data_IF_494929255450
#
_entry.id   IF_494929255450
#
_cell.length_a   1.000
_cell.length_b   1.000
_cell.length_c   1.000
_cell.angle_alpha   90.00
_cell.angle_beta   90.00
_cell.angle_gamma   90.00
#
_symmetry.space_group_name_H-M   'P 1'
#
loop_
_entity.id
_entity.type
_entity.pdbx_description
1 polymer ?
#
# COMPACT_ATOMS: atom_id res chain seq x y z
N UNK A 1 -13.41 38.19 -8.67
CA UNK A 1 -14.05 37.18 -7.75
C UNK A 1 -13.51 35.47 -7.94
N UNK A 2 -13.78 35.24 -9.06
CA UNK A 2 -13.69 34.07 -9.86
C UNK A 2 -11.77 33.57 -9.72
N UNK A 3 -10.90 34.20 -9.92
CA UNK A 3 -9.91 33.81 -9.84
C UNK A 3 -9.39 34.36 -8.12
N UNK A 4 -10.18 34.65 -7.01
CA UNK A 4 -9.83 34.13 -5.80
C UNK A 4 -10.62 33.12 -5.26
N UNK A 5 -11.62 32.93 -5.84
CA UNK A 5 -12.02 31.45 -5.69
C UNK A 5 -11.31 30.47 -6.08
N UNK A 6 -10.87 30.29 -7.16
CA UNK A 6 -10.09 29.39 -8.02
C UNK A 6 -9.20 29.21 -7.27
N UNK A 7 -7.92 30.36 -6.61
CA UNK A 7 -7.05 29.97 -5.82
C UNK A 7 -7.56 29.71 -4.24
N UNK A 8 -8.58 29.88 -3.72
CA UNK A 8 -8.99 28.80 -2.63
C UNK A 8 -9.10 27.91 -2.67
N UNK A 9 -10.10 27.51 -3.65
CA UNK A 9 -10.20 25.77 -4.30
C UNK A 9 -8.68 25.02 -4.77
N UNK A 10 -7.24 25.96 -5.44
CA UNK A 10 -6.52 25.23 -5.44
C UNK A 10 -5.42 25.21 -4.31
N UNK A 11 -5.71 26.13 -3.29
CA UNK A 11 -4.83 25.88 -1.93
C UNK A 11 -5.01 24.80 -1.42
N UNK A 12 -4.07 23.91 -1.91
CA UNK A 12 -4.07 22.13 -1.09
C UNK A 12 -3.50 23.56 0.42
N UNK A 13 -4.35 23.02 1.45
CA UNK A 13 -4.04 24.00 2.50
C UNK A 13 -3.10 23.26 3.11
N UNK A 14 -2.01 24.12 3.53
CA UNK A 14 -0.76 23.28 4.54
C UNK A 14 -1.60 22.57 5.57
N UNK A 15 -2.19 22.62 6.15
CA UNK A 15 -3.34 21.60 6.95
C UNK A 15 -3.48 20.89 5.81
N UNK A 16 -3.60 19.95 4.77
CA UNK A 16 -3.88 18.84 4.24
C UNK A 16 -2.32 18.51 4.02
N UNK A 17 -1.44 18.95 3.93
CA UNK A 17 -0.11 18.60 3.75
C UNK A 17 0.45 18.05 5.10
N UNK A 18 0.01 18.85 6.00
CA UNK A 18 0.28 18.11 7.85
C UNK A 18 -0.23 17.37 8.27
N UNK A 19 -1.55 17.07 7.90
CA UNK A 19 -2.14 15.79 8.05
C UNK A 19 -1.46 14.78 7.39
N UNK A 20 -1.56 14.49 6.20
CA UNK A 20 -0.58 13.60 5.65
C UNK A 20 0.77 13.21 6.10
N UNK A 21 1.32 14.54 6.45
CA UNK A 21 3.24 14.06 7.21
C UNK A 21 2.51 13.94 9.04
N UNK A 22 1.75 14.11 9.23
CA UNK A 22 1.35 13.33 10.56
C UNK A 22 1.11 11.98 10.43
N UNK A 23 0.55 11.49 9.57
CA UNK A 23 0.46 10.06 9.09
C UNK A 23 1.61 9.74 9.04
N UNK A 24 2.64 10.18 8.33
CA UNK A 24 4.06 9.57 8.05
C UNK A 24 5.20 9.91 9.39
N UNK A 25 5.09 10.70 10.51
CA UNK A 25 5.47 11.07 11.29
C UNK A 25 6.13 9.82 12.43
N UNK A 26 6.25 8.65 12.67
CA UNK A 26 6.35 7.60 12.79
C UNK A 26 7.66 7.31 11.93
N UNK A 27 9.07 6.99 12.78
CA UNK A 27 9.94 6.92 12.33
C UNK A 27 10.00 5.42 11.83
N UNK A 28 10.08 4.91 10.44
CA UNK A 28 9.79 3.87 10.10
C UNK A 28 11.17 2.85 11.08
N UNK A 29 10.34 1.87 11.90
CA UNK A 29 11.40 0.99 12.63
C UNK A 29 11.60 -0.56 11.70
N UNK A 30 12.59 -1.07 11.51
CA UNK A 30 12.92 -2.37 10.80
C UNK A 30 12.35 -3.48 11.39
N UNK A 31 11.37 -4.24 10.70
CA UNK A 31 10.41 -5.58 10.92
C UNK A 31 11.14 -6.20 11.66
N UNK A 32 10.89 -7.15 12.62
CA UNK A 32 11.63 -7.88 13.57
C UNK A 32 11.69 -9.35 12.10
N UNK A 33 10.89 -9.00 11.11
CA UNK A 33 11.36 -10.52 9.89
C UNK A 33 11.75 -9.85 8.92
N UNK A 34 12.55 -8.73 8.42
CA UNK A 34 13.41 -8.40 7.56
C UNK A 34 14.75 -9.34 7.49
N UNK A 35 14.81 -9.43 7.68
CA UNK A 35 16.49 -10.13 7.74
C UNK A 35 15.71 -11.79 7.72
N UNK A 36 15.34 -12.30 7.87
CA UNK A 36 14.97 -13.75 8.28
C UNK A 36 13.54 -14.35 7.83
N UNK A 37 13.36 -13.54 6.73
CA UNK A 37 11.73 -13.30 5.65
C UNK A 37 12.72 -14.55 4.68
N UNK A 38 11.45 -16.22 4.92
CA UNK A 38 11.39 -16.84 4.09
C UNK A 38 10.17 -16.55 2.90
N UNK A 39 11.40 -16.37 1.46
CA UNK A 39 10.44 -16.67 0.50
C UNK A 39 10.25 -17.86 -0.55
N UNK A 40 9.00 -18.18 -0.65
CA UNK A 40 9.11 -19.96 -1.53
C UNK A 40 8.92 -19.19 -3.10
N UNK A 41 9.32 -20.54 -3.64
CA UNK A 41 9.66 -20.52 -5.09
C UNK A 41 8.07 -21.02 -5.45
N UNK A 42 7.27 -20.26 -6.16
CA UNK A 42 5.69 -21.05 -6.35
C UNK A 42 5.69 -20.59 -8.21
N UNK A 43 6.91 -20.21 -8.95
CA UNK A 43 6.58 -19.74 -10.08
C UNK A 43 5.96 -18.46 -10.75
N UNK A 44 5.52 -17.91 -9.17
CA UNK A 44 4.86 -16.31 -9.75
C UNK A 44 6.18 -15.40 -10.23
N UNK A 45 5.76 -14.98 -11.33
CA UNK A 45 6.53 -14.19 -12.25
C UNK A 45 5.79 -12.82 -12.17
N UNK A 46 6.01 -11.44 -11.05
CA UNK A 46 5.53 -9.88 -10.86
C UNK A 46 5.65 -9.25 -12.27
N UNK A 47 4.68 -9.24 -12.66
CA UNK A 47 4.93 -7.78 -13.90
C UNK A 47 5.31 -6.65 -13.37
N UNK A 48 5.80 -5.74 -14.09
CA UNK A 48 6.05 -4.40 -13.69
C UNK A 48 4.37 -3.33 -13.47
N UNK A 49 3.88 -3.56 -14.09
CA UNK A 49 2.32 -2.94 -14.32
C UNK A 49 0.91 -4.05 -14.34
N UNK A 50 0.12 -3.13 -14.42
CA UNK A 50 -1.10 -3.98 -14.51
C UNK A 50 -2.01 -4.98 -13.77
N UNK A 51 -1.46 -4.98 -12.11
CA UNK A 51 -1.61 -5.48 -11.17
C UNK A 51 -3.10 -6.13 -10.89
N UNK A 52 -3.79 -7.25 -10.46
CA UNK A 52 -5.24 -6.99 -9.70
C UNK A 52 -5.00 -8.48 -9.00
N UNK A 53 -5.85 -8.22 -8.20
CA UNK A 53 -6.13 -8.80 -6.74
C UNK A 53 -6.61 -10.58 -7.37
N UNK A 54 -5.83 -11.64 -6.39
CA UNK A 54 -6.18 -12.84 -6.80
C UNK A 54 -7.31 -13.44 -6.52
N UNK A 55 -8.17 -12.39 -5.77
CA UNK A 55 -8.98 -12.77 -5.13
C UNK A 55 -10.51 -11.70 -5.32
N UNK A 56 -10.62 -10.75 -6.18
CA UNK A 56 -11.51 -9.73 -6.90
C UNK A 56 -11.30 -8.87 -7.74
N UNK A 57 -12.19 -8.39 -8.44
CA UNK A 57 -11.72 -7.23 -9.45
C UNK A 57 -10.97 -5.90 -9.11
N UNK A 58 -10.49 -5.48 -7.91
CA UNK A 58 -9.67 -4.54 -7.64
C UNK A 58 -8.29 -4.44 -8.47
N UNK A 59 -7.85 -3.12 -9.17
CA UNK A 59 -7.22 -2.53 -9.66
C UNK A 59 -5.98 -1.65 -8.83
N UNK A 60 -6.41 -1.42 -7.83
CA UNK A 60 -6.00 -0.29 -7.10
C UNK A 60 -5.58 -0.80 -5.12
N UNK A 61 -5.08 -0.30 -4.68
CA UNK A 61 -4.81 -0.46 -3.24
C UNK A 61 -3.79 -2.14 -2.95
N UNK A 62 -3.34 -2.27 -4.12
CA UNK A 62 -2.40 -3.60 -3.82
C UNK A 62 -1.77 -4.04 -3.18
N UNK A 63 -1.43 -5.25 -2.21
CA UNK A 63 -0.51 -6.02 -1.78
C UNK A 63 0.20 -6.81 -2.22
N UNK A 64 1.32 -6.64 -2.83
CA UNK A 64 2.38 -7.81 -3.21
C UNK A 64 2.99 -8.77 -1.69
N UNK A 65 2.39 -9.58 -1.41
CA UNK A 65 3.00 -10.56 -0.35
C UNK A 65 4.73 -10.89 -0.33
N UNK A 66 5.42 -10.55 0.35
CA UNK A 66 6.92 -11.04 0.26
C UNK A 66 7.24 -12.73 0.16
N UNK A 67 6.51 -12.80 0.85
CA UNK A 67 6.79 -14.51 1.31
C UNK A 67 6.66 -15.35 -0.19
N UNK A 68 5.39 -15.23 -0.37
CA UNK A 68 4.87 -16.16 -1.71
C UNK A 68 4.54 -15.32 -3.16
N UNK A 69 4.54 -13.85 -3.01
CA UNK A 69 4.03 -13.20 -4.01
C UNK A 69 2.46 -12.88 -4.81
N UNK A 70 1.72 -13.30 -3.87
CA UNK A 70 0.42 -13.35 -3.65
C UNK A 70 0.05 -11.72 -3.90
N UNK A 71 -0.87 -11.01 -5.34
CA UNK A 71 -1.28 -9.54 -4.97
C UNK A 71 -2.62 -9.72 -4.37
N UNK A 72 -2.79 -8.65 -3.45
CA UNK A 72 -4.30 -8.96 -3.06
C UNK A 72 -4.53 -7.75 -2.86
N UNK A 73 -5.85 -7.29 -3.06
CA UNK A 73 -6.08 -5.86 -2.20
C UNK A 73 -6.67 -5.64 -0.23
N UNK A 74 -6.38 -4.24 -0.11
CA UNK A 74 -5.78 -4.22 1.05
C UNK A 74 -7.07 -4.25 1.96
N UNK A 75 -7.10 -3.56 2.75
CA UNK A 75 -8.40 -3.41 4.20
C UNK A 75 -9.45 -2.79 3.86
N UNK A 76 -10.02 -3.37 4.31
CA UNK A 76 -11.76 -2.42 3.72
C UNK A 76 -11.54 -1.10 5.54
N UNK A 77 -11.84 0.39 5.17
CA UNK A 77 -12.04 1.16 5.89
C UNK A 77 -13.64 0.83 6.40
N UNK A 78 -14.29 1.48 7.48
CA UNK A 78 -14.81 2.06 8.06
C UNK A 78 -15.70 2.68 7.64
N UNK A 79 -15.76 3.54 6.90
CA UNK A 79 -16.65 4.25 5.83
C UNK A 79 -16.34 3.71 4.30
N UNK A 80 -16.58 2.09 4.46
CA UNK A 80 -16.61 1.84 3.32
C UNK A 80 -15.97 1.82 2.33
N UNK A 81 -14.82 2.94 1.97
CA UNK A 81 -13.36 2.99 1.46
C UNK A 81 -12.57 1.61 1.33
N UNK A 82 -11.59 1.80 0.24
CA UNK A 82 -9.92 0.71 0.32
C UNK A 82 -10.39 -0.54 -0.67
N UNK A 83 -10.18 -1.56 0.24
CA UNK A 83 -10.25 -2.94 -0.54
C UNK A 83 -10.88 -3.46 0.39
N UNK A 84 -11.06 -5.00 -0.27
CA UNK A 84 -11.79 -6.21 0.35
C UNK A 84 -11.51 -7.16 1.09
N UNK A 85 -10.38 -6.56 2.29
CA UNK A 85 -9.28 -7.40 2.91
C UNK A 85 -8.90 -8.84 2.91
N UNK A 86 -8.44 -8.99 1.53
CA UNK A 86 -8.00 -10.29 0.81
C UNK A 86 -6.28 -10.16 1.58
N UNK A 87 -5.84 -9.17 1.63
CA UNK A 87 -4.32 -9.22 1.77
C UNK A 87 -4.35 -9.36 3.08
N UNK A 88 -5.33 -9.29 4.58
CA UNK A 88 -5.37 -9.73 5.52
C UNK A 88 -5.80 -10.66 6.04
N UNK A 89 -6.87 -11.34 5.51
CA UNK A 89 -7.15 -12.56 5.57
C UNK A 89 -6.12 -13.31 5.00
N UNK A 90 -5.41 -13.18 4.08
CA UNK A 90 -4.22 -13.89 3.50
C UNK A 90 -3.34 -13.86 4.51
N UNK A 91 -3.05 -13.34 5.45
CA UNK A 91 -1.98 -13.25 6.49
C UNK A 91 -2.68 -14.03 7.15
N UNK A 92 -3.61 -13.59 7.80
CA UNK A 92 -4.66 -14.45 9.12
C UNK A 92 -4.36 -16.17 8.65
N UNK A 93 -4.46 -16.74 6.93
CA UNK A 93 -4.67 -17.73 6.58
C UNK A 93 -3.00 -18.39 6.95
N UNK A 94 -1.82 -17.64 6.21
CA UNK A 94 -0.81 -18.37 6.22
C UNK A 94 0.33 -17.31 7.10
N UNK A 95 0.05 -16.71 8.02
CA UNK A 95 1.08 -16.02 8.45
C UNK A 95 1.96 -15.12 8.13
N UNK A 96 2.32 -15.22 6.77
CA UNK A 96 3.31 -14.52 6.08
C UNK A 96 2.95 -12.76 6.43
N UNK A 97 4.47 -12.06 7.07
CA UNK A 97 4.47 -11.00 7.91
C UNK A 97 4.49 -9.96 6.93
N UNK A 98 5.29 -9.99 5.61
CA UNK A 98 5.60 -8.81 4.98
C UNK A 98 5.01 -8.94 3.91
N UNK A 99 4.68 -7.36 3.29
CA UNK A 99 3.49 -7.20 1.96
C UNK A 99 4.13 -5.78 1.44
N UNK A 100 4.34 -5.33 0.69
CA UNK A 100 4.48 -4.12 -0.08
C UNK A 100 3.87 -3.67 -1.14
N UNK A 101 3.39 -2.30 -0.62
CA UNK A 101 2.09 -1.31 -1.41
C UNK A 101 2.92 -1.17 -2.80
N UNK A 102 1.91 -2.30 -4.03
CA UNK A 102 2.18 -2.07 -5.45
C UNK A 102 1.88 -0.78 -5.67
N UNK A 103 2.71 0.23 -6.50
CA UNK A 103 3.09 1.97 -7.37
C UNK A 103 3.82 2.89 -6.33
N UNK A 104 4.15 1.85 -5.16
CA UNK A 104 5.54 2.82 -4.48
C UNK A 104 6.63 2.58 -4.61
N UNK A 105 6.94 1.51 -5.20
CA UNK A 105 8.31 0.46 -5.22
C UNK A 105 8.94 1.97 -6.39
N UNK A 106 10.20 2.38 -5.79
CA UNK A 106 10.73 3.65 -6.07
C UNK A 106 12.30 3.14 -6.00
N UNK A 107 13.26 3.81 -7.22
CA UNK A 107 14.66 3.67 -6.60
C UNK A 107 15.02 4.18 -5.62
N UNK A 108 14.73 5.67 -4.89
CA UNK A 108 14.88 6.11 -4.24
C UNK A 108 14.82 5.90 -2.92
N UNK A 109 16.15 5.95 -2.09
CA UNK A 109 15.85 5.08 -0.60
C UNK A 109 15.37 6.49 0.38
N UNK A 110 15.56 7.53 0.17
CA UNK A 110 15.09 8.80 1.32
C UNK A 110 13.98 8.55 1.48
N UNK A 111 12.85 8.31 0.60
CA UNK A 111 11.76 8.23 0.33
C UNK A 111 10.66 6.50 0.80
N UNK A 112 11.96 5.79 1.29
CA UNK A 112 11.65 4.21 1.50
C UNK A 112 11.10 4.12 2.89
#
# INVERSE_FOLDING_TARGET
VRLVVDAILRADGAERKEQLAAWAADEKQVSAYAMNLQQIDNGIVIPPSGWKCAKCDKKDNLWLNLTDGMILCGRKNWDGSGGNNHAIEHYEQTRYPLAVKLGTITADLEAA
#
